data_IF_513666613145
#
_entry.id   IF_513666613145
#
_cell.length_a   1.000
_cell.length_b   1.000
_cell.length_c   1.000
_cell.angle_alpha   90.00
_cell.angle_beta   90.00
_cell.angle_gamma   90.00
#
_symmetry.space_group_name_H-M   'P 1'
#
loop_
_entity.id
_entity.type
_entity.pdbx_description
1 polymer ?
#
# COMPACT_ATOMS: atom_id res chain seq x y z
N UNK A 1 9.17 -4.61 -22.36
CA UNK A 1 9.22 -4.61 -21.00
C UNK A 1 10.34 -3.83 -21.27
N UNK A 2 10.00 -2.62 -20.25
CA UNK A 2 11.23 -2.03 -19.64
C UNK A 2 11.80 -2.74 -18.78
N UNK A 3 12.96 -2.81 -18.54
CA UNK A 3 13.70 -3.54 -17.66
C UNK A 3 13.49 -2.40 -16.69
N UNK A 4 12.64 -2.94 -15.60
CA UNK A 4 12.82 -2.35 -14.18
C UNK A 4 14.08 -2.51 -13.80
N UNK A 5 15.18 -1.75 -13.23
CA UNK A 5 16.27 -1.35 -12.02
C UNK A 5 16.07 -2.64 -11.34
N UNK A 6 16.89 -3.22 -11.03
CA UNK A 6 16.69 -4.41 -9.75
C UNK A 6 16.54 -3.25 -8.51
N UNK A 7 17.04 -1.88 -8.31
CA UNK A 7 16.97 -1.37 -7.35
C UNK A 7 14.93 -0.78 -7.47
N UNK A 8 14.49 -0.69 -8.03
CA UNK A 8 13.57 -0.55 -8.37
C UNK A 8 12.10 -1.90 -8.06
N UNK A 9 12.60 -2.96 -8.66
CA UNK A 9 11.89 -4.27 -8.18
C UNK A 9 11.84 -4.27 -6.47
N UNK A 10 13.74 -4.11 -5.61
CA UNK A 10 13.69 -3.91 -4.34
C UNK A 10 12.10 -3.08 -4.07
N UNK A 11 12.08 -1.71 -4.14
CA UNK A 11 11.90 -0.69 -3.97
C UNK A 11 9.93 -1.52 -3.92
N UNK A 12 9.56 -1.81 -4.71
CA UNK A 12 8.26 -2.36 -5.22
C UNK A 12 7.64 -3.53 -3.89
N UNK A 13 9.06 -4.18 -3.74
CA UNK A 13 8.84 -5.35 -2.93
C UNK A 13 8.19 -4.80 -1.12
N UNK A 14 9.26 -4.08 -1.44
CA UNK A 14 9.17 -3.25 -0.09
C UNK A 14 7.84 -1.95 -0.05
N UNK A 15 7.32 -1.44 -0.72
CA UNK A 15 6.40 -0.75 -0.40
C UNK A 15 5.20 -2.05 -1.09
N UNK A 16 4.76 -3.33 -1.04
CA UNK A 16 4.06 -4.30 -0.85
C UNK A 16 4.14 -4.64 0.27
N UNK A 17 4.65 -4.95 0.66
CA UNK A 17 5.21 -5.56 2.47
C UNK A 17 4.44 -4.74 2.97
N UNK A 18 4.70 -3.34 3.21
CA UNK A 18 4.61 -1.79 3.48
C UNK A 18 2.93 -2.25 3.52
N UNK A 19 2.69 -2.36 2.23
CA UNK A 19 0.86 -2.02 2.03
C UNK A 19 0.20 -2.92 2.59
N UNK A 20 0.59 -4.05 2.40
CA UNK A 20 -0.44 -5.61 3.27
C UNK A 20 -0.21 -5.09 4.75
N UNK A 21 0.79 -5.06 5.23
CA UNK A 21 0.87 -4.72 6.86
C UNK A 21 0.14 -3.54 7.26
N UNK A 22 -0.26 -2.27 6.41
CA UNK A 22 -0.92 -1.25 7.07
C UNK A 22 -2.44 -2.16 6.76
N UNK A 23 -2.56 -2.84 5.78
CA UNK A 23 -4.04 -3.46 5.58
C UNK A 23 -4.64 -4.63 6.81
N UNK A 24 -3.31 -5.35 6.75
CA UNK A 24 -3.69 -5.54 8.25
C UNK A 24 -4.08 -5.20 9.34
N UNK A 25 -3.34 -4.08 9.88
CA UNK A 25 -2.80 -3.35 10.70
C UNK A 25 -4.21 -2.83 10.28
N UNK A 26 -5.32 -2.13 9.87
CA UNK A 26 -6.89 -1.74 9.26
C UNK A 26 -7.76 -2.46 9.43
N UNK A 27 -7.56 -4.03 9.21
CA UNK A 27 -8.64 -4.43 9.24
C UNK A 27 -8.35 -5.08 10.90
N UNK A 28 -7.58 -5.10 11.65
CA UNK A 28 -7.75 -5.29 13.17
C UNK A 28 -8.29 -3.61 13.92
N UNK A 29 -8.00 -2.74 13.60
CA UNK A 29 -8.05 -1.41 13.92
C UNK A 29 -10.06 -1.21 13.61
N UNK A 30 -10.22 -1.61 12.80
CA UNK A 30 -11.77 -2.05 12.34
C UNK A 30 -12.38 -2.59 13.33
N UNK A 31 -12.21 -3.87 13.83
CA UNK A 31 -12.60 -4.51 14.45
C UNK A 31 -12.11 -4.03 16.38
N UNK A 32 -11.43 -3.15 16.40
CA UNK A 32 -10.92 -2.79 17.63
C UNK A 32 -11.70 -1.72 17.81
N UNK A 33 -12.72 -0.49 16.78
CA UNK A 33 -13.52 0.04 16.92
C UNK A 33 -12.39 1.35 16.57
N UNK A 34 -11.61 1.08 16.37
CA UNK A 34 -10.59 2.47 16.31
C UNK A 34 -10.55 3.16 14.60
N UNK A 35 -11.86 3.57 14.50
CA UNK A 35 -12.14 3.88 12.29
C UNK A 35 -11.29 5.00 12.01
N UNK A 36 -11.04 6.23 12.89
CA UNK A 36 -10.30 6.72 12.70
C UNK A 36 -8.73 6.47 12.30
N UNK A 37 -7.75 5.30 13.11
CA UNK A 37 -6.59 4.95 12.81
C UNK A 37 -6.90 3.84 11.64
N UNK A 38 -8.08 3.34 11.47
CA UNK A 38 -8.36 2.50 10.28
C UNK A 38 -8.24 3.30 9.02
N UNK A 39 -8.61 4.28 8.97
CA UNK A 39 -8.33 5.46 7.60
C UNK A 39 -7.41 5.74 7.53
N UNK A 40 -6.46 5.96 8.12
CA UNK A 40 -4.92 6.44 8.55
C UNK A 40 -4.25 5.33 7.82
N UNK A 41 -4.35 4.25 7.84
CA UNK A 41 -3.98 3.29 7.62
C UNK A 41 -3.81 2.64 6.11
N UNK A 42 -5.54 2.29 5.89
CA UNK A 42 -6.15 2.67 4.75
C UNK A 42 -5.45 3.70 3.70
N UNK A 43 -5.17 4.75 3.88
CA UNK A 43 -4.82 5.73 3.14
C UNK A 43 -3.36 5.45 3.15
N UNK A 44 -2.46 4.98 3.89
CA UNK A 44 -1.13 4.78 3.54
C UNK A 44 -1.05 3.48 2.48
N UNK A 45 -1.63 2.43 3.07
CA UNK A 45 -1.51 1.30 1.86
C UNK A 45 -2.10 1.46 0.58
N UNK A 46 -3.27 1.98 0.54
CA UNK A 46 -3.93 2.75 -1.17
C UNK A 46 -2.61 3.32 -1.79
N UNK A 47 -1.80 4.33 -0.91
CA UNK A 47 -0.42 5.40 -1.49
C UNK A 47 0.83 4.60 -1.75
N UNK A 48 0.62 2.98 -1.15
CA UNK A 48 1.59 2.75 -1.63
C UNK A 48 1.68 1.57 -2.54
N UNK A 49 0.38 1.36 -2.84
CA UNK A 49 -0.21 0.22 -4.04
C UNK A 49 0.23 1.09 -4.98
N UNK A 50 -0.84 2.14 -5.38
CA UNK A 50 -0.23 3.12 -6.14
C UNK A 50 0.76 3.94 -7.14
N UNK A 51 2.01 4.17 -5.59
CA UNK A 51 3.39 4.24 -5.75
C UNK A 51 4.42 3.03 -6.30
N UNK A 52 3.81 1.75 -6.27
CA UNK A 52 4.39 0.46 -6.64
C UNK A 52 4.41 0.22 -7.90
N UNK A 53 3.14 0.22 -8.65
CA UNK A 53 2.58 0.29 -9.76
C UNK A 53 2.90 1.43 -10.72
N UNK A 54 3.21 2.62 -10.23
CA UNK A 54 3.90 3.76 -10.98
C UNK A 54 5.04 3.06 -11.17
N UNK A 55 5.92 3.07 -9.98
CA UNK A 55 7.29 2.58 -10.00
C UNK A 55 7.09 1.27 -11.30
N UNK A 56 6.78 0.59 -11.46
CA UNK A 56 6.65 -0.67 -12.33
C UNK A 56 6.41 -0.21 -13.54
N UNK A 57 5.87 0.60 -13.79
CA UNK A 57 5.29 1.34 -15.48
C UNK A 57 7.05 2.70 -15.79
N UNK A 58 7.66 2.84 -14.71
CA UNK A 58 9.12 3.41 -14.58
C UNK A 58 8.99 4.78 -14.61
N UNK A 59 7.42 5.33 -13.83
CA UNK A 59 7.33 6.80 -13.03
C UNK A 59 7.34 6.71 -11.91
N UNK A 60 7.89 7.56 -11.65
CA UNK A 60 7.94 7.81 -9.78
C UNK A 60 7.49 9.09 -9.66
N UNK A 61 6.55 8.75 -8.57
CA UNK A 61 5.19 9.83 -7.94
C UNK A 61 6.01 10.26 -6.81
N UNK A 62 5.95 11.99 -7.26
CA UNK A 62 6.29 13.10 -5.64
C UNK A 62 5.46 12.05 -4.89
N UNK A 63 6.19 12.70 -3.79
CA UNK A 63 5.62 12.37 -1.97
C UNK A 63 4.24 13.26 -1.52
N UNK A 64 3.36 13.94 -2.35
CA UNK A 64 2.15 14.36 -2.59
C UNK A 64 1.22 13.88 -2.90
N UNK A 65 -0.07 13.68 -2.11
CA UNK A 65 -1.03 12.84 -2.27
C UNK A 65 -1.91 13.00 -3.14
N UNK A 66 -1.95 14.45 -3.70
CA UNK A 66 -2.39 15.34 -4.83
C UNK A 66 -1.85 14.07 -5.83
N UNK A 67 -0.81 13.96 -6.12
CA UNK A 67 -0.36 12.80 -7.41
C UNK A 67 -0.57 11.64 -7.56
N UNK A 68 -0.63 11.29 -6.24
CA UNK A 68 -1.03 9.65 -5.67
C UNK A 68 -2.47 9.57 -6.20
N UNK A 69 -3.29 10.41 -5.77
CA UNK A 69 -4.79 10.54 -6.10
C UNK A 69 -5.31 10.71 -7.78
N UNK A 70 -4.34 11.79 -8.71
CA UNK A 70 -4.57 11.87 -10.00
C UNK A 70 -3.89 10.73 -10.63
N UNK A 71 -2.58 9.95 -10.37
CA UNK A 71 -2.62 8.74 -11.16
C UNK A 71 -3.57 6.83 -10.60
N UNK A 72 -4.16 7.25 -9.37
CA UNK A 72 -5.00 6.40 -9.55
C UNK A 72 -6.24 6.56 -9.90
N UNK A 73 -6.43 7.63 -9.97
CA UNK A 73 -7.78 8.06 -11.36
C UNK A 73 -7.13 7.69 -12.10
N UNK A 74 -6.31 7.80 -13.11
CA UNK A 74 -5.48 7.88 -14.25
C UNK A 74 -5.87 5.96 -14.57
N UNK A 75 -5.44 5.28 -13.52
CA UNK A 75 -5.12 3.71 -13.11
C UNK A 75 -6.86 3.29 -13.73
N UNK A 76 -7.63 3.75 -12.93
CA UNK A 76 -8.85 3.40 -12.41
C UNK A 76 -9.37 3.50 -14.00
N UNK A 77 -9.55 4.84 -14.73
CA UNK A 77 -9.88 5.36 -16.00
C UNK A 77 -9.19 4.35 -17.10
N UNK A 78 -8.16 3.96 -17.33
CA UNK A 78 -7.14 3.37 -18.04
C UNK A 78 -7.56 1.64 -17.58
N UNK A 79 -7.96 1.11 -16.62
CA UNK A 79 -8.00 -0.22 -16.58
C UNK A 79 -9.92 -0.77 -16.46
N UNK A 80 -10.83 0.72 -17.00
CA UNK A 80 -12.22 0.81 -16.36
C UNK A 80 -12.41 0.10 -15.07
N UNK A 81 -11.75 0.35 -14.23
CA UNK A 81 -11.49 -0.30 -12.69
C UNK A 81 -12.87 0.95 -11.91
N UNK A 82 -13.76 0.86 -11.59
CA UNK A 82 -14.35 1.64 -10.39
C UNK A 82 -14.00 1.04 -8.88
N UNK A 83 -12.99 0.64 -9.03
CA UNK A 83 -13.20 0.80 -7.58
C UNK A 83 -12.09 1.17 -7.17
N UNK A 84 -10.98 1.06 -7.91
CA UNK A 84 -9.65 2.01 -8.03
C UNK A 84 -10.13 2.95 -7.76
N UNK A 85 -11.26 3.84 -8.97
CA UNK A 85 -11.08 5.08 -9.63
C UNK A 85 -11.81 5.77 -8.29
N UNK A 86 -12.80 4.90 -7.15
CA UNK A 86 -13.85 5.44 -6.11
C UNK A 86 -12.80 5.13 -4.80
N UNK A 87 -11.57 4.32 -4.62
CA UNK A 87 -11.19 3.95 -3.47
C UNK A 87 -10.78 5.39 -2.62
N UNK A 88 -10.29 6.28 -3.60
CA UNK A 88 -9.48 7.27 -2.93
C UNK A 88 -11.10 8.65 -2.33
N UNK A 89 -11.82 8.43 -3.07
CA UNK A 89 -13.00 9.40 -2.85
C UNK A 89 -13.75 8.59 -1.25
N UNK A 90 -13.91 7.53 -1.66
CA UNK A 90 -14.75 6.65 -0.34
C UNK A 90 -13.93 6.78 0.60
N UNK A 91 -12.66 6.79 1.08
CA UNK A 91 -11.96 6.61 1.93
C UNK A 91 -11.70 8.25 2.62
N UNK A 92 -12.00 8.98 1.76
CA UNK A 92 -12.23 10.56 2.25
C UNK A 92 -13.42 11.16 2.92
N UNK A 93 -14.37 9.96 2.73
CA UNK A 93 -15.61 10.49 3.56
C UNK A 93 -15.48 9.05 4.48
N UNK A 94 -14.66 8.52 4.89
CA UNK A 94 -14.51 7.61 5.36
C UNK A 94 -13.99 7.69 7.15
N UNK A 95 -13.64 9.08 7.30
CA UNK A 95 -13.86 10.07 8.58
C UNK A 95 -15.26 9.99 9.15
N UNK A 96 -15.59 11.11 7.99
CA UNK A 96 -16.84 11.77 8.52
C UNK A 96 -17.69 10.32 8.62
N UNK A 97 -17.66 9.43 7.85
CA UNK A 97 -18.93 8.29 8.37
C UNK A 97 -19.03 7.61 9.57
N UNK A 98 -17.30 7.20 9.93
CA UNK A 98 -16.32 6.56 11.45
C UNK A 98 -16.95 7.12 12.04
N UNK A 99 -17.21 8.71 12.16
CA UNK A 99 -17.57 9.72 13.00
C UNK A 99 -19.00 9.44 13.53
N UNK A 100 -20.10 9.89 12.32
CA UNK A 100 -21.24 9.01 11.98
C UNK A 100 -21.61 8.27 13.24
N UNK A 101 -21.29 6.81 12.70
CA UNK A 101 -20.89 5.73 13.70
C UNK A 101 -20.62 5.57 15.10
N UNK A 102 -19.64 6.15 15.08
CA UNK A 102 -19.26 6.60 16.36
C UNK A 102 -20.51 7.22 17.69
N UNK A 103 -21.15 8.42 16.64
CA UNK A 103 -22.59 8.80 17.02
C UNK A 103 -23.68 8.18 16.87
N UNK A 104 -23.10 6.71 16.93
CA UNK A 104 -24.66 5.93 16.70
C UNK A 104 -25.64 6.61 15.57
N UNK A 105 -25.15 7.49 14.72
CA UNK A 105 -26.29 7.65 13.52
C UNK A 105 -26.27 6.96 12.46
N UNK A 106 -25.30 6.21 11.85
CA UNK A 106 -24.73 5.22 11.10
C UNK A 106 -24.68 3.78 11.76
N UNK A 107 -24.77 2.28 11.31
CA UNK A 107 -24.26 1.21 11.15
C UNK A 107 -22.71 1.08 10.88
N UNK A 108 -21.85 0.19 12.06
CA UNK A 108 -20.89 0.03 11.63
C UNK A 108 -20.75 -0.64 10.06
N UNK A 109 -21.90 -1.59 9.65
CA UNK A 109 -21.44 -2.36 8.86
C UNK A 109 -20.83 -1.85 7.05
N UNK A 110 -21.24 -0.27 7.20
CA UNK A 110 -21.20 0.68 5.81
C UNK A 110 -19.10 1.37 5.68
N UNK A 111 -18.63 0.96 7.53
CA UNK A 111 -17.38 1.07 7.35
C UNK A 111 -16.79 -0.22 6.64
N UNK A 112 -17.39 -1.36 7.19
CA UNK A 112 -16.86 -3.00 7.07
C UNK A 112 -17.06 -2.67 5.12
N UNK A 113 -18.18 -2.40 4.84
CA UNK A 113 -18.13 -2.18 3.25
C UNK A 113 -17.24 -1.65 2.59
N UNK A 114 -17.01 -0.15 3.37
CA UNK A 114 -15.48 0.54 2.73
C UNK A 114 -14.67 -0.31 2.65
N UNK A 115 -14.24 -0.46 3.81
CA UNK A 115 -12.90 -1.68 3.80
C UNK A 115 -12.76 -2.81 2.87
N UNK A 116 -13.92 -3.40 2.92
CA UNK A 116 -13.82 -4.52 2.06
C UNK A 116 -13.60 -3.86 0.19
N UNK A 117 -14.08 -3.28 -0.02
CA UNK A 117 -14.07 -2.08 -1.17
C UNK A 117 -12.76 -1.67 -1.50
N UNK A 118 -11.75 -0.88 -0.42
CA UNK A 118 -10.55 -0.17 -0.37
C UNK A 118 -9.54 -1.83 -0.52
N UNK A 119 -9.55 -2.24 0.22
CA UNK A 119 -8.62 -3.67 0.63
C UNK A 119 -8.88 -4.44 -1.16
N UNK A 120 -9.87 -4.54 -1.68
CA UNK A 120 -9.74 -5.33 -3.04
C UNK A 120 -9.95 -4.25 -4.19
N UNK A 121 -9.51 -2.60 -4.47
CA UNK A 121 -9.01 -2.02 -5.09
C UNK A 121 -7.29 -2.14 -4.61
N UNK A 122 -6.94 -2.34 -3.47
CA UNK A 122 -5.38 -2.58 -3.53
C UNK A 122 -4.96 -3.87 -3.80
N UNK A 123 -5.25 -4.85 -3.62
CA UNK A 123 -5.06 -5.64 -4.03
C UNK A 123 -5.04 -5.94 -5.41
N UNK A 124 -6.86 -5.36 -6.39
CA UNK A 124 -6.25 -4.96 -7.77
C UNK A 124 -5.13 -4.25 -8.60
N UNK A 125 -4.78 -3.11 -7.31
CA UNK A 125 -3.33 -2.46 -7.79
C UNK A 125 -2.18 -3.43 -7.77
N UNK A 126 -1.73 -4.71 -6.79
CA UNK A 126 -0.72 -5.16 -6.98
C UNK A 126 -0.91 -6.17 -8.02
N UNK A 127 -2.22 -6.74 -8.31
CA UNK A 127 -2.52 -8.13 -9.74
C UNK A 127 -1.56 -7.04 -10.67
N UNK A 128 -2.18 -6.07 -11.09
CA UNK A 128 -1.66 -5.27 -12.10
C UNK A 128 -0.30 -4.78 -12.08
N UNK A 129 0.99 -4.88 -10.80
CA UNK A 129 1.90 -4.35 -10.89
C UNK A 129 2.76 -5.62 -11.21
N UNK A 130 3.80 -5.24 -12.47
CA UNK A 130 4.67 -6.15 -12.71
C UNK A 130 5.24 -6.89 -11.45
N UNK A 131 5.39 -8.34 -11.10
CA UNK A 131 5.63 -8.78 -10.29
C UNK A 131 3.87 -9.25 -9.40
N UNK A 132 2.90 -9.38 -10.21
CA UNK A 132 1.61 -9.93 -9.64
C UNK A 132 1.53 -11.22 -9.98
N UNK A 133 2.37 -11.91 -10.64
CA UNK A 133 2.50 -13.60 -10.35
C UNK A 133 3.23 -14.07 -9.07
N UNK A 134 3.30 -12.90 -8.25
CA UNK A 134 3.70 -13.05 -6.58
C UNK A 134 2.80 -13.46 -6.04
N UNK A 135 1.87 -13.61 -6.22
CA UNK A 135 0.62 -13.62 -5.26
C UNK A 135 0.84 -15.12 -4.40
N UNK A 136 1.86 -15.73 -4.50
CA UNK A 136 2.26 -16.93 -3.03
C UNK A 136 3.99 -16.54 -2.65
N UNK A 137 4.07 -15.48 -2.35
CA UNK A 137 5.35 -15.41 -1.37
C UNK A 137 5.90 -13.70 -1.64
N UNK A 138 6.58 -13.38 -0.80
CA UNK A 138 7.28 -13.89 0.60
C UNK A 138 6.60 -14.00 2.28
N UNK A 139 6.99 -14.78 2.78
CA UNK A 139 6.19 -14.74 3.95
C UNK A 139 6.84 -13.78 4.90
N UNK A 140 6.58 -13.24 5.95
CA UNK A 140 7.13 -11.94 6.91
C UNK A 140 8.57 -12.40 6.71
N UNK A 141 9.00 -13.89 6.49
CA UNK A 141 10.95 -14.00 6.71
C UNK A 141 11.78 -13.59 5.76
N UNK A 142 11.52 -13.86 4.53
CA UNK A 142 12.06 -12.89 3.49
C UNK A 142 11.42 -11.72 3.06
N UNK A 143 10.77 -10.81 3.82
CA UNK A 143 10.48 -9.82 4.04
C UNK A 143 11.53 -9.15 5.13
N UNK A 144 12.04 -9.84 6.07
CA UNK A 144 13.17 -9.43 7.34
C UNK A 144 14.22 -9.88 6.49
N UNK A 145 14.69 -10.87 5.72
CA UNK A 145 16.09 -11.25 5.13
C UNK A 145 16.45 -9.76 3.60
N UNK A 146 15.25 -9.40 3.29
CA UNK A 146 15.56 -7.94 2.51
C UNK A 146 15.52 -6.83 3.27
N UNK A 147 15.39 -6.75 4.53
CA UNK A 147 15.82 -5.48 5.70
C UNK A 147 17.06 -5.68 6.22
N UNK A 148 17.45 -6.84 6.04
CA UNK A 148 18.88 -7.18 6.76
C UNK A 148 20.04 -7.45 5.59
N UNK A 149 19.71 -7.45 4.31
CA UNK A 149 20.45 -7.45 3.70
C UNK A 149 20.79 -6.05 2.80
N UNK A 150 20.62 -4.68 3.28
CA UNK A 150 21.14 -3.27 3.54
C UNK A 150 21.93 -2.84 4.53
N UNK A 151 21.82 -3.66 5.57
CA UNK A 151 22.62 -3.92 6.79
C UNK A 151 24.32 -4.09 6.60
N UNK A 152 24.50 -4.66 5.50
CA UNK A 152 25.71 -5.27 5.67
C UNK A 152 27.12 -4.17 4.48
N UNK A 153 27.04 -3.63 5.06
CA UNK A 153 28.76 -2.79 5.10
C UNK A 153 29.97 -3.65 5.84
N UNK A 154 30.81 -4.32 5.45
CA UNK A 154 31.95 -5.01 5.91
C UNK A 154 32.50 -4.15 5.52
N UNK A 155 32.94 -3.00 6.20
CA UNK A 155 33.80 -2.14 5.92
C UNK A 155 35.10 -2.94 6.44
N UNK A 156 36.02 -3.61 6.11
CA UNK A 156 37.37 -4.78 6.46
C UNK A 156 38.03 -3.53 6.97
N UNK A 157 38.75 -3.94 8.23
CA UNK A 157 40.17 -4.60 8.53
C UNK A 157 40.88 -3.09 8.22
N UNK A 158 41.31 -2.57 9.64
CA UNK A 158 43.16 -2.39 9.43
C UNK A 158 43.53 -3.21 11.07
N UNK A 159 44.29 -4.69 10.67
CA UNK A 159 44.87 -4.95 11.80
C UNK A 159 46.44 -4.94 11.31
N UNK A 160 46.74 -3.86 12.31
CA UNK A 160 47.93 -4.34 12.80
C UNK A 160 49.42 -4.05 12.08
N UNK A 161 50.30 -3.17 12.85
CA UNK A 161 51.85 -3.52 12.67
C UNK A 161 52.47 -1.99 11.48
N UNK A 162 53.87 -1.17 11.76
CA UNK A 162 54.88 -2.00 12.56
C UNK A 162 54.89 -0.29 13.52
#
# INVERSE_FOLDING_TARGET
>A
MPHLSKKDEDRMVRYRGQSLRLLQDAMDEIRSGRWLRCEELLWGSLTLAVKGVALGRGRELEDGMKAVEEYALELGNEHRDRRIREAFTKLAVFGDTAEQVRESRIRADHLVTTLEDVTGAVEKLWDMAPGGDLLFGPTDEELDELEEMDGGRPEGGYGGRD
#
